data_IF_920301455276
#
_entry.id   IF_920301455276
#
_cell.length_a   1.000
_cell.length_b   1.000
_cell.length_c   1.000
_cell.angle_alpha   90.00
_cell.angle_beta   90.00
_cell.angle_gamma   90.00
#
_symmetry.space_group_name_H-M   'P 1'
#
loop_
_entity.id
_entity.type
_entity.pdbx_description
1 polymer ?
#
# COMPACT_ATOMS: atom_id res chain seq x y z
N UNK A 1 -3.77 -23.22 2.12
CA UNK A 1 -2.89 -23.04 3.16
C UNK A 1 -2.96 -21.53 3.42
N UNK A 2 -3.33 -20.75 4.27
CA UNK A 2 -3.28 -19.71 4.57
C UNK A 2 -2.08 -18.83 5.44
N UNK A 3 -1.22 -17.95 5.01
CA UNK A 3 0.07 -17.37 5.54
C UNK A 3 0.96 -17.73 5.25
N UNK A 4 1.12 -16.95 3.30
CA UNK A 4 2.69 -16.28 3.43
C UNK A 4 2.43 -15.12 2.84
N UNK A 5 1.86 -14.53 3.12
CA UNK A 5 2.00 -12.60 2.73
C UNK A 5 1.51 -12.01 4.31
N UNK A 6 1.95 -11.57 5.41
CA UNK A 6 1.31 -10.57 5.99
C UNK A 6 1.04 -9.25 5.61
N UNK A 7 0.68 -9.19 3.83
CA UNK A 7 -0.36 -7.99 3.98
C UNK A 7 -1.20 -7.90 4.57
N UNK A 8 -2.04 -7.26 5.77
CA UNK A 8 -3.36 -7.63 5.61
C UNK A 8 -4.10 -7.20 4.83
N UNK A 9 -5.79 -8.17 4.71
CA UNK A 9 -6.59 -7.67 3.29
C UNK A 9 -6.79 -6.32 3.43
N UNK A 10 -6.61 -5.37 4.25
CA UNK A 10 -6.91 -3.97 4.28
C UNK A 10 -5.65 -3.33 3.25
N UNK A 11 -4.32 -3.49 3.55
CA UNK A 11 -3.34 -2.72 2.87
C UNK A 11 -3.29 -3.12 1.76
N UNK A 12 -3.49 -4.20 1.25
CA UNK A 12 -3.90 -4.44 -0.32
C UNK A 12 -5.22 -3.34 -0.53
N UNK A 13 -6.25 -3.26 -0.36
CA UNK A 13 -7.52 -2.92 -0.23
C UNK A 13 -6.94 -1.43 -0.90
N UNK A 14 -6.30 -0.74 0.36
CA UNK A 14 -5.65 0.84 0.82
C UNK A 14 -4.71 1.12 -0.80
N UNK A 15 -4.20 0.43 -0.98
CA UNK A 15 -3.56 0.43 -2.45
C UNK A 15 -4.27 0.33 -3.71
N UNK A 16 -5.38 -0.38 -3.91
CA UNK A 16 -6.23 -0.60 -4.69
C UNK A 16 -7.05 0.64 -5.04
N UNK A 17 -7.61 1.49 -3.57
CA UNK A 17 -8.26 2.69 -3.88
C UNK A 17 -7.01 3.50 -4.15
N UNK A 18 -5.90 3.69 -3.81
CA UNK A 18 -5.23 4.90 -3.98
C UNK A 18 -4.88 4.91 -5.32
N UNK A 19 -4.82 3.56 -5.95
CA UNK A 19 -4.39 3.53 -7.75
C UNK A 19 -5.44 3.55 -8.54
N UNK A 20 -6.48 3.42 -8.00
CA UNK A 20 -7.41 3.78 -8.89
C UNK A 20 -8.35 4.95 -8.95
N UNK A 21 -7.81 5.94 -7.83
CA UNK A 21 -7.98 7.44 -7.63
C UNK A 21 -7.10 7.98 -7.86
N UNK A 22 -5.82 7.64 -8.37
CA UNK A 22 -4.80 8.51 -8.11
C UNK A 22 -3.94 9.47 -6.96
N UNK A 23 -3.98 8.85 -5.94
CA UNK A 23 -3.88 9.33 -4.62
C UNK A 23 -2.98 8.91 -4.27
N UNK A 24 -2.29 9.65 -3.07
CA UNK A 24 -1.07 9.23 -2.61
C UNK A 24 -1.75 8.42 -1.49
N UNK A 25 -0.37 7.49 -0.44
CA UNK A 25 -1.15 6.69 0.14
C UNK A 25 -0.22 7.61 1.59
N UNK A 26 -0.65 8.03 2.85
CA UNK A 26 -0.11 8.19 3.91
C UNK A 26 -0.36 6.69 4.98
N UNK A 27 1.46 6.93 4.98
CA UNK A 27 1.94 5.28 6.17
C UNK A 27 3.05 5.74 6.29
N UNK A 28 3.06 5.41 7.37
CA UNK A 28 4.58 4.69 8.12
C UNK A 28 5.18 3.53 7.76
N UNK A 29 4.25 2.61 7.36
CA UNK A 29 4.77 1.09 7.68
C UNK A 29 5.70 0.93 6.30
N UNK A 30 6.51 0.88 6.41
CA UNK A 30 8.00 0.77 5.38
C UNK A 30 7.78 -0.47 4.29
N UNK A 31 7.00 -1.48 4.57
CA UNK A 31 6.37 -2.64 3.76
C UNK A 31 5.34 -1.78 2.44
N UNK A 32 4.27 -1.27 3.27
CA UNK A 32 3.42 -0.65 2.71
C UNK A 32 4.01 0.12 1.12
N UNK A 33 5.06 1.26 2.03
CA UNK A 33 6.09 2.25 1.10
C UNK A 33 6.66 1.18 0.06
N UNK A 34 7.28 0.25 0.63
CA UNK A 34 8.03 -0.45 -0.77
C UNK A 34 6.61 -0.81 -2.13
N UNK A 35 5.64 -1.56 -1.16
CA UNK A 35 4.51 -1.36 -2.80
C UNK A 35 4.46 -0.39 -3.18
N UNK A 36 3.83 0.21 -2.42
CA UNK A 36 3.21 2.03 -3.26
C UNK A 36 4.57 2.42 -4.45
N UNK A 37 5.98 2.16 -3.81
CA UNK A 37 6.87 2.57 -4.73
C UNK A 37 7.17 1.18 -6.04
N UNK A 38 6.19 0.54 -5.88
CA UNK A 38 6.44 -0.61 -6.92
C UNK A 38 5.18 0.16 -7.78
N UNK A 39 4.40 0.13 -7.31
CA UNK A 39 2.83 0.06 -8.05
C UNK A 39 3.43 2.33 -8.33
N UNK A 40 3.68 2.65 -8.28
CA UNK A 40 4.18 3.81 -8.84
C UNK A 40 3.12 5.30 -8.26
N UNK A 41 2.48 4.78 -6.73
CA UNK A 41 1.64 5.47 -6.17
C UNK A 41 2.93 6.69 -5.39
N UNK A 42 2.33 7.83 -4.76
CA UNK A 42 3.07 8.53 -4.18
C UNK A 42 2.99 8.36 -2.23
N UNK A 43 4.10 8.04 -1.59
CA UNK A 43 3.68 8.35 -0.44
C UNK A 43 3.74 9.65 0.03
N UNK A 44 3.24 9.89 1.25
CA UNK A 44 2.86 10.99 2.56
C UNK A 44 3.57 10.33 3.58
N UNK A 45 5.07 10.68 4.20
CA UNK A 45 5.20 10.06 5.48
C UNK A 45 4.54 11.26 6.17
N UNK A 46 3.62 10.50 7.63
CA UNK A 46 3.07 11.22 8.39
C UNK A 46 3.79 11.18 9.87
#
# INVERSE_FOLDING_TARGET
>A
MSHAHHLYAYDAYVLECAERLHLPVATLDARMKAVAAELGIAVIEV
#
